data_IF_782967111146
#
_entry.id   IF_782967111146
#
_cell.length_a   1.000
_cell.length_b   1.000
_cell.length_c   1.000
_cell.angle_alpha   90.00
_cell.angle_beta   90.00
_cell.angle_gamma   90.00
#
_symmetry.space_group_name_H-M   'P 1'
#
loop_
_entity.id
_entity.type
_entity.pdbx_description
1 polymer ?
#
# COMPACT_ATOMS: atom_id res chain seq x y z
N UNK A 1 -1.16 38.29 -7.44
CA UNK A 1 -1.84 37.41 -6.95
C UNK A 1 -2.12 36.86 -8.30
N UNK A 2 -1.76 35.98 -8.55
CA UNK A 2 -2.59 34.74 -10.26
C UNK A 2 -3.88 34.15 -9.32
N UNK A 3 -4.71 34.32 -10.10
CA UNK A 3 -6.12 33.23 -9.55
C UNK A 3 -5.59 31.58 -10.32
N UNK A 4 -5.48 31.16 -9.35
CA UNK A 4 -5.09 29.28 -9.75
C UNK A 4 -6.61 28.35 -10.39
N UNK A 5 -6.44 27.94 -11.32
CA UNK A 5 -7.75 27.02 -11.90
C UNK A 5 -8.27 26.23 -10.70
N UNK A 6 -9.58 26.31 -10.42
CA UNK A 6 -10.06 25.17 -9.41
C UNK A 6 -9.87 24.08 -10.07
N UNK A 7 -8.97 23.33 -9.83
CA UNK A 7 -8.86 21.69 -10.52
C UNK A 7 -9.69 20.57 -9.97
N UNK A 8 -10.73 20.87 -9.00
CA UNK A 8 -11.48 19.84 -8.12
C UNK A 8 -11.99 18.95 -9.36
N UNK A 9 -12.77 19.80 -10.23
CA UNK A 9 -13.52 18.86 -11.15
C UNK A 9 -12.64 17.91 -12.20
N UNK A 10 -11.52 18.24 -12.02
CA UNK A 10 -10.48 17.17 -12.97
C UNK A 10 -10.03 16.42 -12.42
N UNK A 11 -10.12 16.46 -10.99
CA UNK A 11 -9.65 15.49 -9.61
C UNK A 11 -10.89 14.30 -10.61
N UNK A 12 -12.50 14.73 -10.04
CA UNK A 12 -13.49 14.13 -9.60
C UNK A 12 -13.63 13.51 -11.52
N UNK A 13 -13.72 13.99 -12.41
CA UNK A 13 -13.32 13.28 -13.79
C UNK A 13 -12.18 11.87 -13.87
N UNK A 14 -11.12 12.40 -13.39
CA UNK A 14 -10.27 11.10 -13.09
C UNK A 14 -10.67 10.16 -12.30
N UNK A 15 -11.13 10.64 -11.31
CA UNK A 15 -12.10 9.15 -10.40
C UNK A 15 -12.71 8.64 -10.95
N UNK A 16 -13.92 9.30 -11.38
CA UNK A 16 -14.76 8.81 -12.34
C UNK A 16 -14.28 7.74 -13.71
N UNK A 17 -13.34 8.22 -14.29
CA UNK A 17 -12.79 7.54 -15.17
C UNK A 17 -12.03 6.29 -14.80
N UNK A 18 -11.63 6.30 -13.17
CA UNK A 18 -11.07 4.64 -12.84
C UNK A 18 -12.18 3.99 -12.25
N UNK A 19 -13.39 4.38 -11.96
CA UNK A 19 -14.32 3.96 -11.61
C UNK A 19 -15.52 3.61 -12.73
N UNK A 20 -15.10 3.74 -14.46
CA UNK A 20 -16.56 4.18 -14.96
C UNK A 20 -16.51 2.46 -15.36
N UNK A 21 -16.00 1.39 -14.88
CA UNK A 21 -16.59 0.34 -15.39
C UNK A 21 -17.69 -0.22 -14.10
N UNK A 22 -17.26 0.33 -13.03
CA UNK A 22 -18.24 0.40 -11.56
C UNK A 22 -19.78 1.03 -11.91
N UNK A 23 -19.99 1.34 -13.02
CA UNK A 23 -21.57 2.21 -13.23
C UNK A 23 -21.66 3.36 -12.28
N UNK A 24 -22.68 4.33 -12.31
CA UNK A 24 -22.93 5.42 -11.53
C UNK A 24 -22.99 4.91 -10.15
N UNK A 25 -23.54 3.72 -9.78
CA UNK A 25 -23.81 3.48 -8.10
C UNK A 25 -22.60 3.08 -7.40
N UNK A 26 -21.40 2.90 -8.03
CA UNK A 26 -19.74 2.38 -8.17
C UNK A 26 -19.46 3.88 -7.92
N UNK A 27 -19.65 5.05 -8.39
CA UNK A 27 -19.01 6.07 -8.43
C UNK A 27 -20.10 6.81 -7.48
N UNK A 28 -21.40 7.05 -7.44
CA UNK A 28 -22.05 7.69 -6.31
C UNK A 28 -21.26 6.89 -4.75
N UNK A 29 -21.13 5.91 -4.78
CA UNK A 29 -20.61 4.83 -3.59
C UNK A 29 -19.25 5.29 -3.18
N UNK A 30 -18.23 5.51 -3.91
CA UNK A 30 -16.95 5.91 -4.24
C UNK A 30 -17.14 7.13 -3.32
N UNK A 31 -17.28 7.93 -3.99
CA UNK A 31 -17.63 9.74 -3.94
C UNK A 31 -17.96 9.30 -2.17
N UNK A 32 -19.13 9.27 -1.77
CA UNK A 32 -20.23 8.98 -0.56
C UNK A 32 -19.04 8.08 0.33
N UNK A 33 -18.50 7.35 0.39
CA UNK A 33 -17.02 6.76 1.17
C UNK A 33 -16.12 7.38 1.77
N UNK A 34 -16.32 8.63 1.09
CA UNK A 34 -14.84 9.43 0.73
C UNK A 34 -14.48 10.57 2.09
N UNK A 35 -15.74 10.77 2.49
CA UNK A 35 -16.29 11.83 3.31
C UNK A 35 -16.33 11.55 4.96
N UNK A 36 -16.04 10.03 5.20
CA UNK A 36 -16.20 9.54 6.56
C UNK A 36 -14.18 9.06 7.16
N UNK A 37 -13.87 10.22 8.04
CA UNK A 37 -13.11 10.29 9.37
C UNK A 37 -12.75 9.43 9.73
N UNK A 38 -11.04 9.32 8.83
CA UNK A 38 -9.93 8.71 9.81
C UNK A 38 -8.60 8.35 8.30
N UNK A 39 -8.92 8.50 7.08
CA UNK A 39 -7.95 8.62 6.13
C UNK A 39 -8.06 9.79 4.99
N UNK A 40 -6.97 10.15 4.49
CA UNK A 40 -6.92 11.46 3.85
C UNK A 40 -8.02 11.80 2.96
N UNK A 41 -8.77 11.43 2.92
CA UNK A 41 -9.55 11.52 1.82
C UNK A 41 -10.72 12.60 1.87
N UNK A 42 -10.44 13.15 3.27
CA UNK A 42 -11.25 14.25 3.81
C UNK A 42 -10.60 15.72 3.05
N UNK A 43 -10.10 15.74 2.09
CA UNK A 43 -8.76 16.96 1.66
C UNK A 43 -9.60 17.00 0.54
N UNK A 44 -10.33 16.31 -0.40
CA UNK A 44 -10.57 16.51 -1.74
C UNK A 44 -11.85 16.95 -2.18
N UNK A 45 -13.16 16.70 -0.97
CA UNK A 45 -14.45 17.59 -0.96
C UNK A 45 -14.76 19.48 -0.05
N UNK A 46 -13.28 19.38 0.33
CA UNK A 46 -13.01 20.66 1.26
C UNK A 46 -13.61 21.84 0.58
N UNK A 47 -13.71 23.24 0.61
CA UNK A 47 -13.71 24.31 -0.47
C UNK A 47 -12.33 25.05 -0.23
N UNK A 48 -11.96 25.06 -1.77
CA UNK A 48 -10.72 25.65 -2.34
C UNK A 48 -9.29 24.58 -1.29
N UNK A 49 -8.78 24.30 -2.03
CA UNK A 49 -7.96 22.67 -1.33
C UNK A 49 -6.79 23.59 -2.14
N UNK A 50 -5.61 22.86 -1.15
CA UNK A 50 -4.17 23.89 -1.74
C UNK A 50 -3.63 23.32 -2.41
N UNK A 51 -2.90 23.50 -3.51
CA UNK A 51 -2.18 22.63 -4.55
C UNK A 51 -1.55 21.26 -4.40
N UNK A 52 -0.87 21.51 -3.34
CA UNK A 52 -0.34 20.48 -2.31
C UNK A 52 -1.19 18.92 -2.17
N UNK A 53 -2.68 19.46 -1.39
CA UNK A 53 -3.85 18.87 -1.07
C UNK A 53 -3.98 18.01 -2.64
N UNK A 54 -4.13 19.04 -3.83
CA UNK A 54 -5.17 17.94 -4.95
C UNK A 54 -3.88 16.73 -5.51
N UNK A 55 -2.33 17.44 -5.54
CA UNK A 55 -1.53 15.88 -5.54
C UNK A 55 -1.41 14.64 -5.03
N UNK A 56 -1.52 15.55 -4.10
CA UNK A 56 -1.29 14.26 -2.75
C UNK A 56 -2.93 13.14 -2.72
N UNK A 57 -3.95 14.17 -3.18
CA UNK A 57 -5.25 12.80 -3.75
C UNK A 57 -5.06 12.52 -4.40
N UNK A 58 -4.93 13.15 -5.93
CA UNK A 58 -4.38 12.40 -7.24
C UNK A 58 -3.72 11.06 -7.00
N UNK A 59 -2.02 11.44 -5.80
CA UNK A 59 -1.50 10.28 -5.68
C UNK A 59 -1.92 9.04 -5.30
N UNK A 60 -3.14 9.22 -3.81
CA UNK A 60 -3.58 8.27 -3.02
C UNK A 60 -5.04 7.58 -3.76
N UNK A 61 -5.51 8.70 -4.51
CA UNK A 61 -6.61 7.94 -5.82
C UNK A 61 -5.59 6.87 -7.03
N UNK A 62 -4.89 7.11 -7.36
CA UNK A 62 -3.96 6.19 -8.05
C UNK A 62 -3.46 5.27 -7.30
N UNK A 63 -3.06 5.10 -6.09
CA UNK A 63 -2.31 4.29 -5.53
C UNK A 63 -3.50 2.99 -5.20
N UNK A 64 -4.71 3.51 -4.75
CA UNK A 64 -5.96 3.10 -4.49
C UNK A 64 -6.55 2.11 -5.47
N UNK A 65 -6.65 2.25 -5.98
CA UNK A 65 -7.46 1.95 -7.58
C UNK A 65 -6.47 1.02 -8.21
N UNK A 66 -5.12 1.56 -8.32
CA UNK A 66 -4.18 0.33 -9.30
C UNK A 66 -3.40 -0.66 -7.74
N UNK A 67 -3.01 -0.58 -7.02
CA UNK A 67 -2.38 -1.15 -5.92
C UNK A 67 -3.18 -1.30 -4.52
N UNK A 68 -3.56 -0.63 -3.87
CA UNK A 68 -4.27 -0.91 -2.59
C UNK A 68 -5.73 -1.77 -1.61
N UNK A 69 -6.55 -1.94 -3.13
CA UNK A 69 -8.06 -2.44 -3.04
C UNK A 69 -7.79 -3.60 -4.03
N UNK A 70 -7.15 -4.13 -4.97
CA UNK A 70 -6.85 -4.91 -5.69
C UNK A 70 -5.92 -6.13 -4.78
N UNK A 71 -4.75 -5.48 -4.17
CA UNK A 71 -3.95 -6.24 -2.79
C UNK A 71 -5.02 -6.41 -1.50
N UNK A 72 -6.07 -5.49 -1.19
CA UNK A 72 -7.00 -6.19 0.03
C UNK A 72 -7.37 -7.41 -0.28
N UNK A 73 -8.14 -7.65 -1.44
CA UNK A 73 -9.38 -8.19 -1.95
C UNK A 73 -8.44 -9.39 -2.19
N UNK A 74 -7.20 -9.32 -2.74
CA UNK A 74 -6.08 -10.72 -2.34
C UNK A 74 -6.06 -11.32 -1.73
N UNK A 75 -5.85 -10.22 -0.51
CA UNK A 75 -5.47 -10.59 1.05
C UNK A 75 -6.79 -11.23 1.62
N UNK A 76 -7.65 -10.83 1.56
CA UNK A 76 -8.72 -11.32 1.99
C UNK A 76 -9.64 -12.63 1.24
N UNK A 77 -9.30 -12.88 0.33
CA UNK A 77 -9.17 -14.19 -0.47
C UNK A 77 -8.42 -15.58 -0.59
N UNK A 78 -6.89 -15.40 0.25
CA UNK A 78 -6.22 -15.59 0.62
C UNK A 78 -6.83 -16.07 2.12
N UNK A 79 -6.38 -15.12 2.65
CA UNK A 79 -6.71 -15.71 4.18
C UNK A 79 -8.49 -16.24 4.34
N UNK A 80 -9.18 -16.37 3.59
CA UNK A 80 -10.78 -16.96 3.77
C UNK A 80 -10.43 -17.90 2.82
N UNK A 81 -9.59 -18.73 2.21
CA UNK A 81 -9.95 -20.30 1.23
C UNK A 81 -8.63 -20.94 1.11
N UNK A 82 -7.33 -20.23 2.08
CA UNK A 82 -6.14 -20.84 2.41
C UNK A 82 -6.21 -21.77 3.37
N UNK A 83 -5.96 -23.42 3.23
CA UNK A 83 -6.39 -24.77 3.95
C UNK A 83 -5.05 -24.09 4.83
N UNK A 84 -3.78 -24.30 4.40
CA UNK A 84 -2.82 -24.64 5.46
C UNK A 84 -1.85 -23.61 5.05
N UNK A 85 -1.81 -22.37 4.18
CA UNK A 85 -1.00 -21.27 3.52
C UNK A 85 -1.13 -19.88 4.83
N UNK A 86 -0.53 -19.17 5.21
CA UNK A 86 -0.82 -18.35 5.83
C UNK A 86 -0.52 -16.99 5.59
N UNK A 87 -0.94 -16.12 5.20
CA UNK A 87 -1.15 -14.48 4.93
C UNK A 87 -1.03 -13.50 5.65
N UNK A 88 0.25 -12.83 4.52
CA UNK A 88 0.79 -11.54 5.60
C UNK A 88 0.72 -10.37 4.70
N UNK A 89 0.27 -9.12 5.26
CA UNK A 89 0.70 -7.81 4.69
C UNK A 89 1.16 -6.91 5.27
N UNK A 90 1.91 -6.17 4.34
CA UNK A 90 2.36 -4.83 5.21
C UNK A 90 2.05 -3.86 4.15
N UNK A 91 3.09 -2.56 4.58
CA UNK A 91 2.92 -1.09 3.82
C UNK A 91 4.09 -0.86 3.93
N UNK A 92 5.38 -0.27 2.61
CA UNK A 92 6.50 -0.21 2.75
C UNK A 92 5.98 1.31 2.90
N UNK A 93 6.45 2.16 3.85
CA UNK A 93 6.77 3.73 3.91
C UNK A 93 8.02 4.75 3.97
N UNK A 94 8.52 3.84 3.76
CA UNK A 94 10.38 4.55 3.68
C UNK A 94 10.38 6.38 2.23
N UNK A 95 10.53 6.48 3.05
CA UNK A 95 10.31 8.01 1.93
C UNK A 95 11.41 7.91 0.62
N UNK A 96 11.03 8.29 -0.32
CA UNK A 96 11.65 7.58 -1.85
C UNK A 96 12.54 8.61 -1.52
N UNK A 97 13.81 8.41 -2.29
CA UNK A 97 15.10 9.07 -2.86
C UNK A 97 15.11 9.16 -3.72
N UNK A 98 14.80 8.51 -5.21
CA UNK A 98 14.35 8.52 -6.42
C UNK A 98 14.10 10.41 -6.81
N UNK A 99 14.50 10.92 -5.22
CA UNK A 99 14.24 12.67 -6.15
C UNK A 99 15.98 12.79 -6.37
N UNK A 100 16.36 12.92 -7.50
CA UNK A 100 17.84 13.84 -7.33
C UNK A 100 17.67 15.17 -7.15
N UNK A 101 18.85 15.95 -7.05
CA UNK A 101 19.15 17.07 -7.03
C UNK A 101 18.56 18.11 -8.03
N UNK A 102 18.90 17.76 -9.36
CA UNK A 102 17.55 18.06 -10.29
C UNK A 102 16.39 18.41 -10.78
N UNK A 103 15.78 17.23 -9.58
CA UNK A 103 14.05 17.31 -9.74
C UNK A 103 14.17 16.40 -8.24
N UNK A 104 14.55 17.24 -7.14
CA UNK A 104 13.42 16.39 -6.13
C UNK A 104 12.42 16.62 -5.80
N UNK A 105 12.11 15.22 -5.22
CA UNK A 105 10.74 14.54 -5.26
C UNK A 105 10.37 15.60 -3.93
N UNK A 106 8.83 16.28 -3.84
CA UNK A 106 8.40 17.15 -2.66
C UNK A 106 8.96 16.35 -1.14
N UNK A 107 8.70 17.03 -0.21
CA UNK A 107 9.41 17.07 1.05
C UNK A 107 7.76 15.83 1.70
N UNK A 108 6.81 16.05 1.43
CA UNK A 108 5.90 14.90 1.57
C UNK A 108 5.70 13.62 0.92
N UNK A 109 6.72 13.46 0.32
CA UNK A 109 6.54 12.21 -0.51
C UNK A 109 6.84 11.30 -0.24
N UNK A 110 6.38 10.06 0.12
CA UNK A 110 6.36 9.02 1.15
C UNK A 110 7.31 7.87 -0.31
N UNK A 111 6.97 6.30 -0.07
CA UNK A 111 7.20 5.14 -0.80
C UNK A 111 6.93 5.73 -2.06
N UNK A 112 7.57 5.52 -3.27
CA UNK A 112 6.93 5.70 -4.59
C UNK A 112 7.22 4.16 -4.95
N UNK A 113 6.38 3.73 -6.22
CA UNK A 113 6.32 2.40 -6.88
C UNK A 113 7.64 1.91 -7.13
N UNK A 114 8.40 0.57 -6.72
CA UNK A 114 9.64 0.04 -6.74
C UNK A 114 10.17 0.23 -6.02
N UNK A 115 9.77 1.48 -5.01
CA UNK A 115 11.23 1.65 -4.10
C UNK A 115 11.37 0.77 -3.44
N UNK A 116 10.83 0.01 -2.61
CA UNK A 116 11.30 -1.79 -1.82
C UNK A 116 12.06 -2.59 -2.38
N UNK A 117 12.32 -2.55 -3.58
CA UNK A 117 13.10 -3.76 -4.30
C UNK A 117 14.70 -3.02 -3.91
N UNK A 118 15.29 -1.84 -4.03
CA UNK A 118 16.83 -1.60 -3.38
C UNK A 118 16.53 -2.14 -2.26
N UNK A 119 15.58 -2.67 -1.34
CA UNK A 119 16.16 -2.51 -0.17
C UNK A 119 15.91 -4.13 0.32
N UNK A 120 14.87 -5.10 -0.89
CA UNK A 120 14.77 -6.18 -0.67
C UNK A 120 16.69 -6.67 -1.48
N UNK A 121 16.74 -6.29 -2.05
CA UNK A 121 17.81 -6.68 -2.90
C UNK A 121 19.56 -6.43 -2.19
N UNK A 122 18.98 -6.06 -1.07
CA UNK A 122 20.18 -5.25 -0.41
C UNK A 122 21.33 -4.21 -1.22
N UNK A 123 20.70 -3.26 -1.90
CA UNK A 123 21.29 -2.13 -2.48
C UNK A 123 21.94 -1.14 -1.35
N UNK A 124 21.23 -1.27 -0.58
CA UNK A 124 22.14 0.14 1.15
C UNK A 124 23.37 -0.77 1.11
N UNK A 125 23.29 -2.42 1.09
CA UNK A 125 25.25 -2.70 1.75
C UNK A 125 26.02 -2.92 0.52
N UNK A 126 25.44 -3.05 -0.53
CA UNK A 126 26.23 -3.31 -1.50
C UNK A 126 26.98 -2.00 -2.63
N UNK A 127 25.93 -0.76 -2.21
CA UNK A 127 26.60 0.57 -2.64
C UNK A 127 26.54 1.69 -1.42
N UNK A 128 27.39 1.28 -0.47
CA UNK A 128 27.03 1.96 1.26
C UNK A 128 27.64 3.76 1.45
N UNK A 129 28.11 4.09 0.13
CA UNK A 129 28.06 5.72 -0.22
C UNK A 129 26.61 6.04 -0.35
N UNK A 130 26.22 5.58 -1.52
CA UNK A 130 24.87 5.83 -1.53
C UNK A 130 23.84 6.07 -0.51
N UNK A 131 24.04 5.32 0.41
CA UNK A 131 22.92 5.35 1.45
C UNK A 131 23.21 5.54 3.06
N UNK A 132 22.34 5.85 3.59
CA UNK A 132 22.38 6.56 4.98
C UNK A 132 22.59 5.19 5.75
N UNK A 133 23.21 5.44 7.24
CA UNK A 133 22.73 4.04 8.01
C UNK A 133 21.38 3.55 8.26
N UNK A 134 19.97 4.56 8.49
CA UNK A 134 18.45 4.06 8.16
C UNK A 134 17.98 3.25 6.72
N UNK A 135 18.94 3.33 5.69
CA UNK A 135 18.08 2.62 5.13
C UNK A 135 18.90 1.34 4.67
N UNK A 136 19.80 1.05 5.69
CA UNK A 136 20.93 -0.30 5.75
C UNK A 136 19.67 -0.93 6.82
N UNK A 137 19.51 -0.40 8.02
CA UNK A 137 18.24 -0.86 8.80
C UNK A 137 16.88 -1.39 8.51
N UNK A 138 16.72 -0.70 7.73
CA UNK A 138 15.30 -0.72 6.39
C UNK A 138 15.37 -1.78 5.34
N UNK A 139 16.75 -2.06 5.17
CA UNK A 139 16.85 -2.98 4.28
C UNK A 139 17.23 -4.37 5.00
N UNK A 140 17.73 -4.53 6.26
CA UNK A 140 18.37 -5.29 7.10
C UNK A 140 16.77 -6.06 7.93
N UNK A 141 15.59 -5.16 7.95
CA UNK A 141 14.24 -5.23 8.51
C UNK A 141 13.68 -6.45 7.13
N UNK A 142 13.93 -6.14 6.16
CA UNK A 142 13.20 -6.75 4.82
C UNK A 142 14.13 -7.94 4.71
N UNK A 143 15.06 -8.01 4.37
CA UNK A 143 15.74 -9.37 4.09
C UNK A 143 15.36 -10.24 5.37
N UNK A 144 15.63 -9.70 6.32
CA UNK A 144 15.09 -10.70 7.48
C UNK A 144 14.02 -11.29 7.77
N UNK A 145 12.54 -10.34 6.93
CA UNK A 145 11.57 -10.74 7.05
C UNK A 145 11.39 -12.10 5.37
N UNK A 146 11.82 -11.37 4.43
CA UNK A 146 11.94 -12.10 3.28
C UNK A 146 12.71 -13.45 3.35
N UNK A 147 13.81 -13.45 4.17
CA UNK A 147 13.97 -14.78 4.05
C UNK A 147 13.93 -15.79 5.39
N UNK A 148 13.37 -14.86 6.13
CA UNK A 148 12.55 -15.88 7.45
C UNK A 148 11.63 -17.03 6.86
N UNK A 149 10.80 -15.75 5.93
CA UNK A 149 9.42 -16.33 5.48
C UNK A 149 9.59 -17.81 4.17
N UNK A 150 10.97 -17.49 3.09
CA UNK A 150 11.28 -18.35 2.68
C UNK A 150 11.81 -19.39 2.98
N UNK A 151 11.85 -19.70 4.20
CA UNK A 151 12.65 -20.80 4.76
C UNK A 151 11.57 -21.31 5.61
N UNK A 152 10.83 -20.99 6.26
CA UNK A 152 9.63 -21.54 6.99
C UNK A 152 7.92 -21.56 6.86
N UNK A 153 7.63 -20.36 5.78
CA UNK A 153 6.38 -19.76 5.83
C UNK A 153 5.99 -18.57 6.76
N UNK A 154 6.67 -19.04 7.88
CA UNK A 154 6.62 -17.68 8.48
C UNK A 154 7.43 -16.40 8.85
N UNK A 155 6.84 -15.13 8.93
CA UNK A 155 8.04 -14.38 9.19
C UNK A 155 8.71 -14.14 10.34
N UNK A 156 8.50 -14.83 11.28
CA UNK A 156 8.96 -14.57 12.47
C UNK A 156 10.01 -15.87 13.05
N UNK A 157 9.96 -16.68 12.24
CA UNK A 157 11.10 -18.09 12.15
C UNK A 157 11.69 -17.90 11.08
N UNK A 158 13.06 -18.29 11.12
CA UNK A 158 13.71 -18.30 10.43
C UNK A 158 15.25 -18.48 10.37
N UNK A 159 15.81 -18.02 11.74
CA UNK A 159 17.15 -17.58 12.46
C UNK A 159 17.29 -16.24 12.13
N UNK A 160 16.68 -15.28 10.81
CA UNK A 160 17.05 -13.81 11.28
C UNK A 160 15.87 -13.48 12.60
N UNK A 161 16.78 -12.16 13.11
CA UNK A 161 16.17 -11.44 14.08
C UNK A 161 15.20 -10.78 13.45
N UNK A 162 14.01 -10.03 13.68
CA UNK A 162 13.21 -9.34 13.16
C UNK A 162 12.50 -7.97 14.15
N UNK A 163 12.49 -6.77 13.72
CA UNK A 163 12.39 -5.89 14.53
C UNK A 163 11.11 -5.53 15.38
N UNK A 164 9.98 -6.45 14.70
CA UNK A 164 8.67 -6.50 14.96
C UNK A 164 8.25 -7.82 14.98
N UNK A 165 7.46 -8.45 15.67
CA UNK A 165 6.76 -9.29 15.06
C UNK A 165 5.75 -9.53 14.39
N UNK A 166 5.73 -10.10 13.23
CA UNK A 166 4.87 -9.47 12.12
C UNK A 166 3.88 -10.90 11.97
N UNK A 167 2.16 -10.26 13.08
CA UNK A 167 0.77 -10.87 12.87
C UNK A 167 0.60 -11.59 11.49
N UNK A 168 -0.21 -12.47 11.48
CA UNK A 168 -0.96 -12.78 10.78
C UNK A 168 -2.01 -12.10 9.84
N UNK A 169 -2.07 -11.84 8.69
CA UNK A 169 -3.36 -11.35 7.99
C UNK A 169 -4.87 -12.07 8.24
N UNK A 170 -5.71 -11.53 9.20
CA UNK A 170 -7.10 -12.14 9.27
C UNK A 170 -7.90 -11.65 8.77
N UNK A 171 -9.42 -11.98 8.21
CA UNK A 171 -10.40 -11.05 8.04
C UNK A 171 -10.81 -10.04 8.83
N UNK A 172 -11.00 -10.47 10.25
CA UNK A 172 -11.39 -9.63 11.35
C UNK A 172 -10.03 -8.35 11.96
N UNK A 173 -9.09 -9.16 11.85
CA UNK A 173 -7.67 -8.29 12.60
C UNK A 173 -7.55 -7.73 11.35
N UNK A 174 -6.86 -7.83 10.43
CA UNK A 174 -6.55 -6.90 9.46
C UNK A 174 -5.78 -6.00 9.68
N UNK A 175 -4.50 -6.68 10.35
CA UNK A 175 -3.07 -6.65 11.03
C UNK A 175 -1.77 -6.64 9.41
N UNK A 176 -1.67 -5.32 9.43
CA UNK A 176 -0.54 -5.50 8.76
C UNK A 176 0.74 -4.36 9.41
N UNK A 177 2.26 -4.66 8.73
CA UNK A 177 3.22 -4.40 9.48
C UNK A 177 3.55 -3.20 8.29
N UNK A 178 4.09 -2.04 8.80
CA UNK A 178 4.64 -1.11 8.31
C UNK A 178 6.03 -0.68 8.50
N UNK A 179 6.88 -0.78 6.82
CA UNK A 179 7.91 -1.25 6.79
C UNK A 179 8.68 0.30 6.89
N UNK A 180 9.26 0.74 7.84
CA UNK A 180 9.93 2.14 7.80
C UNK A 180 11.22 2.34 8.15
N UNK A 181 11.85 3.23 8.21
CA UNK A 181 13.35 3.67 9.17
C UNK A 181 12.73 2.99 10.98
N UNK A 182 11.65 4.03 11.20
CA UNK A 182 11.80 4.32 12.47
C UNK A 182 10.87 3.21 13.49
N UNK A 183 10.64 2.32 12.44
CA UNK A 183 9.78 0.82 13.16
C UNK A 183 10.32 0.14 14.54
N UNK A 184 9.59 -0.30 15.42
CA UNK A 184 9.80 -0.47 16.50
C UNK A 184 9.01 -2.23 16.90
N UNK A 185 9.53 -2.53 18.16
CA UNK A 185 8.77 -3.79 18.23
C UNK A 185 6.94 -4.13 18.51
N UNK A 186 6.44 -2.34 18.59
CA UNK A 186 5.28 -2.63 18.36
C UNK A 186 4.66 -2.19 17.27
N UNK A 187 5.27 -2.17 15.91
CA UNK A 187 5.04 -1.67 14.74
C UNK A 187 4.23 -1.94 13.74
N UNK A 188 2.64 -2.44 14.53
CA UNK A 188 1.84 -2.93 13.69
C UNK A 188 1.15 -2.36 13.83
N UNK A 189 0.04 -1.95 13.01
CA UNK A 189 -0.95 -1.21 12.19
C UNK A 189 -1.98 -2.24 11.90
N UNK A 190 -3.25 -1.67 12.01
CA UNK A 190 -4.64 -2.24 11.07
C UNK A 190 -5.37 -1.49 10.48
N UNK A 191 -6.40 -1.71 9.43
CA UNK A 191 -7.32 -1.03 8.81
C UNK A 191 -6.78 -0.16 8.30
N UNK A 192 -5.91 -0.73 7.38
CA UNK A 192 -5.33 0.41 6.39
C UNK A 192 -6.36 0.66 5.54
N UNK A 193 -7.03 1.74 5.45
CA UNK A 193 -8.09 2.40 4.11
C UNK A 193 -9.50 1.29 3.67
N UNK A 194 -9.61 0.64 5.09
CA UNK A 194 -10.68 0.35 5.08
C UNK A 194 -12.19 0.27 4.02
N UNK A 195 -12.58 1.60 4.29
CA UNK A 195 -13.46 1.97 3.96
C UNK A 195 -13.63 2.11 2.21
N UNK A 196 -12.59 2.10 1.53
CA UNK A 196 -12.77 1.40 0.39
C UNK A 196 -12.95 0.37 -0.18
N UNK A 197 -12.76 -0.89 0.56
CA UNK A 197 -13.19 -2.00 0.07
C UNK A 197 -14.68 -2.61 0.93
N UNK A 198 -14.45 -2.33 2.20
CA UNK A 198 -15.90 -2.53 2.71
C UNK A 198 -17.29 -1.84 1.95
N UNK A 199 -17.31 -1.27 1.16
CA UNK A 199 -18.55 -0.62 0.55
C UNK A 199 -19.00 -1.54 0.15
N UNK A 200 -19.73 -2.55 -0.26
CA UNK A 200 -20.92 -3.67 -0.13
C UNK A 200 -20.67 -5.21 -0.94
N UNK A 201 -20.75 -5.84 -0.19
CA UNK A 201 -21.18 -7.37 -1.08
C UNK A 201 -22.38 -7.25 -1.94
N UNK A 202 -23.35 -6.19 -1.80
CA UNK A 202 -24.60 -6.77 -2.67
C UNK A 202 -24.48 -5.99 -4.24
N UNK A 203 -23.40 -5.60 -4.81
CA UNK A 203 -22.92 -5.06 -5.89
C UNK A 203 -21.91 -5.51 -6.68
N UNK A 204 -20.76 -6.33 -6.41
CA UNK A 204 -20.15 -7.15 -6.97
C UNK A 204 -21.04 -8.26 -8.03
N UNK A 205 -21.30 -8.05 -9.11
CA UNK A 205 -21.51 -9.19 -10.29
C UNK A 205 -20.09 -9.70 -9.95
N UNK A 206 -20.04 -10.56 -9.95
CA UNK A 206 -18.55 -11.93 -10.59
C UNK A 206 -17.90 -11.05 -11.65
N UNK A 207 -16.63 -10.26 -10.67
CA UNK A 207 -14.99 -10.22 -11.94
C UNK A 207 -14.91 -11.38 -12.64
N UNK A 208 -15.19 -10.83 -13.72
CA UNK A 208 -14.17 -11.37 -15.36
C UNK A 208 -13.11 -10.87 -14.97
N UNK A 209 -12.22 -11.88 -14.74
CA UNK A 209 -10.54 -11.29 -14.64
C UNK A 209 -10.22 -11.35 -16.21
N UNK A 210 -9.90 -10.30 -16.21
CA UNK A 210 -9.10 -9.48 -17.45
C UNK A 210 -7.78 -9.56 -17.21
N UNK A 211 -6.70 -10.20 -17.38
CA UNK A 211 -5.45 -9.70 -16.86
C UNK A 211 -4.85 -8.43 -17.77
N UNK A 212 -4.59 -7.61 -17.22
CA UNK A 212 -4.09 -6.64 -17.71
C UNK A 212 -2.53 -5.99 -16.78
N UNK A 213 -1.40 -6.04 -17.07
CA UNK A 213 -0.66 -5.78 -16.49
C UNK A 213 -0.37 -5.02 -15.25
N UNK A 214 0.39 -6.13 -14.63
CA UNK A 214 0.92 -5.88 -13.15
C UNK A 214 1.88 -4.75 -12.93
N UNK A 215 1.75 -4.19 -11.64
CA UNK A 215 2.67 -3.64 -11.13
C UNK A 215 2.57 -3.98 -9.05
N UNK A 216 3.68 -4.12 -8.56
CA UNK A 216 3.73 -4.64 -7.34
C UNK A 216 3.34 -3.91 -5.89
N UNK A 217 2.19 -4.28 -5.20
CA UNK A 217 2.39 -4.80 -3.76
C UNK A 217 2.86 -6.06 -4.02
N UNK A 218 4.22 -6.38 -3.11
CA UNK A 218 4.63 -7.04 -2.74
C UNK A 218 4.04 -8.11 -1.43
N UNK A 219 3.25 -8.91 -1.60
CA UNK A 219 3.03 -9.97 -0.36
C UNK A 219 3.07 -11.29 -0.46
N UNK A 220 3.46 -11.64 0.86
CA UNK A 220 4.12 -12.93 0.85
C UNK A 220 2.78 -13.87 1.35
N UNK A 221 2.82 -14.81 0.47
CA UNK A 221 1.52 -15.86 0.35
C UNK A 221 2.50 -17.25 0.86
N UNK A 222 2.54 -17.37 2.19
CA UNK A 222 2.83 -19.50 2.30
C UNK A 222 1.49 -20.40 1.80
N UNK A 223 2.20 -20.93 0.84
CA UNK A 223 1.44 -22.42 0.78
C UNK A 223 2.38 -23.38 1.13
N UNK A 224 2.07 -24.41 1.83
CA UNK A 224 2.89 -25.29 2.01
C UNK A 224 2.54 -26.65 0.60
N UNK A 225 3.46 -26.82 -0.04
CA UNK A 225 3.08 -28.07 -1.23
C UNK A 225 3.53 -29.09 -0.08
N UNK A 226 2.50 -29.56 0.33
CA UNK A 226 2.68 -30.80 0.73
C UNK A 226 2.77 -31.99 -0.48
N UNK A 227 3.93 -32.43 -0.97
CA UNK A 227 4.59 -33.00 -1.93
C UNK A 227 4.06 -34.78 -1.22
#
# INVERSE_FOLDING_TARGET
>A
MSNIPDCSEDVKRLFAAYIKDKGKAGADNAYSTSNWGGSSFDVVWVSNPSRETIKKTVLEIGTDYIFLVPTQAALYLHATNAKTGQTYSYLFSEPSRMGGIARPYPSWMGADHADDLQYVFGKPFSSPLGYWPRHRDVSSYIIAYWTNFAKTGGLNKGGQSVPTPWPQFTSTGHQYVEIHHDMNKDYVRQKMRIVMCISGPASYPTFPFQPQNKLLVHQMCSCSVDL
#
